data_IF_967882881171
#
_entry.id   IF_967882881171
#
_cell.length_a   1.000
_cell.length_b   1.000
_cell.length_c   1.000
_cell.angle_alpha   90.00
_cell.angle_beta   90.00
_cell.angle_gamma   90.00
#
_symmetry.space_group_name_H-M   'P 1'
#
loop_
_entity.id
_entity.type
_entity.pdbx_description
1 polymer ?
#
# COMPACT_ATOMS: atom_id res chain seq x y z
N UNK A 1 5.30 -0.55 16.74
CA UNK A 1 4.82 -1.91 16.37
C UNK A 1 4.30 -2.30 15.27
N UNK A 2 3.13 -0.77 15.00
CA UNK A 2 2.35 -1.20 13.99
C UNK A 2 3.08 -0.89 12.38
N UNK A 3 4.25 -0.46 12.32
CA UNK A 3 5.03 0.19 10.71
C UNK A 3 5.47 -1.66 10.48
N UNK A 4 5.63 -2.31 11.76
CA UNK A 4 6.02 -3.81 11.46
C UNK A 4 4.88 -4.65 10.62
N UNK A 5 3.84 -4.51 11.48
CA UNK A 5 2.71 -5.20 10.88
C UNK A 5 2.33 -4.71 9.65
N UNK A 6 2.25 -3.06 9.44
CA UNK A 6 1.95 -2.86 8.28
C UNK A 6 2.92 -3.47 6.66
N UNK A 7 4.24 -3.53 7.19
CA UNK A 7 5.11 -3.93 6.29
C UNK A 7 4.69 -5.69 6.50
N UNK A 8 4.38 -6.16 7.13
CA UNK A 8 4.26 -8.14 7.15
C UNK A 8 2.87 -7.67 6.33
N UNK A 9 1.55 -7.22 6.21
CA UNK A 9 0.75 -6.93 5.27
C UNK A 9 1.01 -6.77 4.01
N UNK A 10 2.14 -5.94 4.17
CA UNK A 10 2.50 -5.74 2.46
C UNK A 10 3.18 -6.86 1.60
N UNK A 11 4.34 -7.65 2.86
CA UNK A 11 4.66 -8.42 2.14
C UNK A 11 4.22 -9.67 2.24
N UNK A 12 2.91 -9.89 2.65
CA UNK A 12 2.03 -10.99 2.01
C UNK A 12 1.55 -10.82 0.70
N UNK A 13 1.00 -9.51 0.54
CA UNK A 13 0.43 -9.61 -0.64
C UNK A 13 1.42 -8.71 -2.00
N UNK A 14 3.02 -8.99 -1.58
CA UNK A 14 3.71 -8.40 -2.80
C UNK A 14 3.69 -9.02 -4.25
N UNK A 15 3.75 -10.55 -3.86
CA UNK A 15 3.36 -11.42 -4.62
C UNK A 15 2.73 -11.42 -6.02
N UNK A 16 1.46 -11.19 -5.26
CA UNK A 16 0.20 -11.02 -5.94
C UNK A 16 0.29 -9.56 -6.57
N UNK A 17 0.74 -8.32 -5.98
CA UNK A 17 0.83 -7.40 -6.19
C UNK A 17 1.60 -7.19 -7.46
N UNK A 18 3.10 -7.68 -7.72
CA UNK A 18 3.90 -8.18 -8.88
C UNK A 18 3.66 -8.61 -9.73
N UNK A 19 2.00 -8.98 -9.79
CA UNK A 19 1.79 -10.14 -11.05
C UNK A 19 0.47 -8.89 -11.23
N UNK A 20 -0.20 -8.41 -10.46
CA UNK A 20 -0.92 -8.07 -10.73
C UNK A 20 -1.67 -6.43 -11.19
N UNK A 21 -0.27 -6.09 -11.22
CA UNK A 21 -0.10 -4.45 -11.53
C UNK A 21 -0.39 -4.23 -12.48
N UNK A 22 -1.10 -4.09 -13.76
CA UNK A 22 -1.05 -3.91 -15.18
C UNK A 22 -0.82 -3.11 -15.70
N UNK A 23 -1.16 -1.85 -15.27
CA UNK A 23 -0.59 -0.01 -15.15
C UNK A 23 0.04 0.04 -14.18
N UNK A 24 1.33 -0.16 -13.63
CA UNK A 24 2.08 0.37 -12.76
C UNK A 24 2.22 2.23 -12.84
N UNK A 25 2.34 2.83 -14.26
CA UNK A 25 2.56 4.39 -14.18
C UNK A 25 1.03 4.78 -13.54
N UNK A 26 0.10 4.82 -14.18
CA UNK A 26 -1.57 4.88 -13.76
C UNK A 26 -1.62 5.05 -11.92
N UNK A 27 -1.36 3.86 -11.66
CA UNK A 27 -1.65 3.75 -9.97
C UNK A 27 -0.12 4.67 -9.38
N UNK A 28 1.09 4.66 -9.66
CA UNK A 28 1.69 5.33 -9.61
C UNK A 28 1.13 6.86 -9.52
N UNK A 29 0.57 7.29 -10.34
CA UNK A 29 0.11 8.93 -10.86
C UNK A 29 -0.82 8.74 -9.99
N UNK A 30 -1.87 7.91 -9.19
CA UNK A 30 -2.62 8.27 -8.64
C UNK A 30 -2.45 8.24 -7.06
N UNK A 31 -1.03 7.65 -6.44
CA UNK A 31 -0.30 7.52 -5.83
C UNK A 31 0.21 9.05 -5.05
N UNK A 32 0.94 9.16 -6.22
CA UNK A 32 1.48 10.88 -6.42
C UNK A 32 0.55 12.04 -5.66
N UNK A 33 -0.80 11.67 -6.17
CA UNK A 33 -1.52 12.45 -6.13
C UNK A 33 -2.69 12.92 -4.85
N UNK A 34 -2.42 11.37 -4.33
CA UNK A 34 -2.81 11.17 -2.68
C UNK A 34 -1.48 11.06 -1.85
N UNK A 35 -0.65 12.04 -2.48
CA UNK A 35 0.43 12.05 -1.59
C UNK A 35 1.02 10.88 -0.99
N UNK A 36 1.30 9.51 -1.23
CA UNK A 36 2.00 8.67 -0.87
C UNK A 36 3.20 8.55 -1.67
N UNK A 37 3.33 9.10 -2.87
CA UNK A 37 4.74 8.88 -3.48
C UNK A 37 5.13 10.46 -3.42
N UNK A 38 6.32 10.29 -3.98
CA UNK A 38 7.09 11.76 -4.22
C UNK A 38 6.65 11.70 -5.99
N UNK A 39 7.09 13.33 -6.48
CA UNK A 39 7.30 12.94 -8.32
C UNK A 39 8.12 12.71 -8.23
N UNK A 40 9.21 12.85 -7.73
CA UNK A 40 11.08 11.86 -8.09
C UNK A 40 10.42 10.14 -8.87
N UNK A 41 9.54 10.26 -7.19
CA UNK A 41 9.77 8.47 -7.49
C UNK A 41 9.07 8.21 -8.70
N UNK A 42 7.63 9.03 -8.70
CA UNK A 42 6.45 8.73 -10.29
C UNK A 42 7.71 8.83 -11.12
N UNK A 43 8.41 9.35 -11.68
CA UNK A 43 9.40 9.67 -12.19
C UNK A 43 10.29 8.74 -12.40
N UNK A 44 11.14 8.16 -11.48
CA UNK A 44 11.59 6.50 -11.69
C UNK A 44 10.59 5.71 -11.86
N UNK A 45 9.39 5.71 -11.51
CA UNK A 45 8.54 4.47 -12.14
C UNK A 45 8.33 4.70 -14.16
N UNK A 46 8.14 6.36 -14.44
CA UNK A 46 8.15 5.99 -15.67
C UNK A 46 9.08 5.99 -16.41
N UNK A 47 10.50 6.44 -15.87
CA UNK A 47 11.90 6.02 -16.45
C UNK A 47 12.07 4.39 -16.63
N UNK A 48 11.46 3.92 -15.39
CA UNK A 48 11.76 2.48 -15.45
C UNK A 48 11.64 1.73 -16.82
N UNK A 49 12.96 1.36 -17.19
CA UNK A 49 13.26 0.60 -18.72
C UNK A 49 12.13 -0.05 -19.22
N UNK A 50 11.28 0.76 -19.73
CA UNK A 50 9.93 0.50 -20.78
C UNK A 50 9.22 -1.06 -20.78
N UNK A 51 9.06 -1.46 -19.48
CA UNK A 51 8.70 -2.80 -19.70
C UNK A 51 7.62 -3.19 -17.88
N UNK A 52 6.66 -3.49 -17.86
CA UNK A 52 6.08 -3.09 -17.04
C UNK A 52 6.37 -3.90 -15.75
N UNK A 53 6.90 -5.44 -15.68
CA UNK A 53 7.98 -6.20 -14.77
C UNK A 53 8.87 -4.95 -13.95
N UNK A 54 9.59 -3.90 -14.68
CA UNK A 54 10.83 -3.49 -13.80
C UNK A 54 9.56 -2.34 -13.09
N UNK A 55 8.80 -1.86 -13.91
CA UNK A 55 7.94 -0.38 -13.59
C UNK A 55 7.26 -0.75 -11.84
N UNK A 56 6.73 -2.64 -11.65
CA UNK A 56 6.18 -2.37 -10.98
C UNK A 56 7.24 -2.53 -9.58
N UNK A 57 8.40 -3.60 -9.36
CA UNK A 57 9.41 -3.69 -8.92
C UNK A 57 9.69 -2.18 -8.54
N UNK A 58 9.92 -1.10 -9.11
CA UNK A 58 10.44 0.64 -8.90
C UNK A 58 8.95 0.68 -7.90
N UNK A 59 7.87 0.19 -8.20
CA UNK A 59 7.16 1.19 -7.33
C UNK A 59 7.13 0.44 -6.32
N UNK A 60 6.83 -0.87 -6.40
CA UNK A 60 6.55 -2.14 -5.00
C UNK A 60 7.92 -1.73 -3.83
N UNK A 61 9.54 -1.57 -4.23
CA UNK A 61 10.11 -0.75 -3.83
C UNK A 61 9.96 0.50 -2.96
N UNK A 62 9.47 1.61 -3.60
CA UNK A 62 8.88 2.65 -3.46
C UNK A 62 7.93 2.56 -2.15
N UNK A 63 6.98 1.64 -2.38
CA UNK A 63 6.03 1.65 -1.86
C UNK A 63 5.93 1.27 -0.29
N UNK A 64 6.78 0.06 -0.34
CA UNK A 64 7.49 -0.68 1.31
C UNK A 64 8.44 0.27 2.18
N UNK A 65 9.24 1.22 0.99
CA UNK A 65 9.78 2.65 1.71
C UNK A 65 8.90 3.25 2.56
N UNK A 66 8.32 4.04 1.68
CA UNK A 66 6.84 5.02 2.21
C UNK A 66 6.26 3.90 3.53
N UNK A 67 5.24 3.07 3.25
CA UNK A 67 5.12 2.67 5.07
C UNK A 67 5.99 1.93 5.74
N UNK A 68 7.69 1.72 5.62
CA UNK A 68 8.66 2.17 6.63
C UNK A 68 7.97 3.42 7.23
N UNK A 69 8.11 4.41 6.68
CA UNK A 69 8.54 5.74 7.13
C UNK A 69 7.06 6.06 7.72
N UNK A 70 5.53 5.90 7.23
CA UNK A 70 4.61 5.74 7.27
C UNK A 70 3.87 4.97 7.35
N UNK A 71 3.48 4.15 8.34
CA UNK A 71 2.31 3.01 8.14
C UNK A 71 1.07 2.99 7.61
N UNK A 72 -0.11 4.30 7.81
CA UNK A 72 -1.17 4.43 7.43
C UNK A 72 -0.85 4.67 6.08
N UNK A 73 -0.01 5.05 5.45
CA UNK A 73 0.13 4.80 4.12
C UNK A 73 -0.51 3.50 3.06
N UNK A 74 -0.23 2.35 3.84
CA UNK A 74 -0.80 0.89 3.26
C UNK A 74 -1.97 1.43 3.14
N UNK A 75 -2.87 1.94 4.20
CA UNK A 75 -4.38 2.04 4.02
C UNK A 75 -4.76 3.08 2.56
N UNK A 76 -3.98 4.34 2.33
CA UNK A 76 -4.32 5.01 1.20
C UNK A 76 -3.51 4.38 -0.12
N UNK A 77 -2.74 3.52 -0.04
CA UNK A 77 -2.33 2.20 -0.81
C UNK A 77 -3.35 1.72 -1.31
N UNK A 78 -3.92 0.96 -0.30
CA UNK A 78 -5.02 0.17 -0.21
C UNK A 78 -6.53 0.32 -1.32
N UNK A 79 -6.59 1.74 -0.69
CA UNK A 79 -7.68 2.49 -0.90
C UNK A 79 -7.23 3.17 -2.79
N UNK A 80 -6.31 3.21 -2.88
CA UNK A 80 -5.91 3.77 -4.96
C UNK A 80 -6.06 2.26 -5.53
N UNK A 81 -5.88 1.44 -5.10
CA UNK A 81 -5.29 0.08 -5.69
C UNK A 81 -7.27 -0.32 -5.98
N UNK A 82 -8.10 -0.10 -4.76
CA UNK A 82 -9.46 -0.47 -5.03
C UNK A 82 -10.62 0.52 -6.16
N UNK A 83 -9.28 1.58 -6.66
CA UNK A 83 -9.91 2.61 -7.83
C UNK A 83 -9.73 1.66 -9.23
N UNK A 84 -8.85 0.62 -9.32
CA UNK A 84 -8.35 -0.28 -10.29
C UNK A 84 -8.92 -1.31 -10.71
N UNK A 85 -10.20 -1.36 -11.73
CA UNK A 85 -10.94 -3.11 -11.63
C UNK A 85 -9.84 -3.92 -11.58
N UNK A 86 -9.05 -4.36 -12.03
CA UNK A 86 -7.70 -5.06 -11.94
C UNK A 86 -7.32 -5.63 -10.56
N UNK A 87 -7.10 -4.70 -9.64
CA UNK A 87 -6.84 -4.92 -8.43
C UNK A 87 -7.58 -4.71 -7.12
N UNK A 88 -9.08 -4.21 -7.82
CA UNK A 88 -9.84 -3.70 -6.58
C UNK A 88 -9.99 -5.07 -5.62
N UNK A 89 -10.17 -6.08 -5.67
CA UNK A 89 -10.17 -7.35 -5.13
C UNK A 89 -9.14 -7.30 -3.81
N UNK A 90 -7.72 -7.20 -4.54
CA UNK A 90 -5.99 -7.13 -3.80
C UNK A 90 -6.40 -5.35 -3.07
N UNK A 91 -6.66 -4.71 -3.53
CA UNK A 91 -6.82 -3.56 -2.45
C UNK A 91 -7.52 -3.63 -1.17
N UNK A 92 -8.99 -4.33 -1.47
CA UNK A 92 -9.82 -4.58 -0.30
C UNK A 92 -9.23 -5.25 0.45
N UNK A 93 -8.13 -6.63 0.20
CA UNK A 93 -7.54 -7.74 0.82
C UNK A 93 -6.57 -7.07 1.81
N UNK A 94 -5.33 -5.95 1.07
CA UNK A 94 -4.93 -5.20 2.19
C UNK A 94 -5.64 -4.58 2.88
N UNK A 95 -6.92 -3.52 2.83
CA UNK A 95 -7.34 -2.68 3.77
C UNK A 95 -8.04 -3.78 4.60
N UNK A 96 -8.90 -4.56 4.47
CA UNK A 96 -8.91 -5.56 5.14
C UNK A 96 -8.25 -5.89 6.47
N UNK A 97 -7.35 -6.22 5.86
CA UNK A 97 -5.61 -6.55 6.85
C UNK A 97 -5.55 -5.77 7.67
N UNK A 98 -5.39 -4.79 7.00
CA UNK A 98 -4.67 -3.21 7.75
C UNK A 98 -5.86 -3.03 9.00
N UNK A 99 -7.05 -3.09 8.99
CA UNK A 99 -8.16 -2.50 9.53
C UNK A 99 -8.20 -3.75 11.03
N UNK A 100 -7.69 -5.08 10.25
CA UNK A 100 -7.90 -6.18 11.46
C UNK A 100 -7.01 -6.20 12.48
N UNK A 101 -5.56 -5.77 12.21
CA UNK A 101 -4.70 -5.93 12.57
C UNK A 101 -3.83 -4.54 12.81
N UNK A 102 -4.51 -3.24 12.64
CA UNK A 102 -3.65 -2.06 13.32
C UNK A 102 -5.16 -0.90 13.81
N UNK A 103 -5.95 -1.11 12.80
CA UNK A 103 -7.14 -0.36 13.09
C UNK A 103 -7.77 -0.90 14.69
N UNK A 104 -7.76 -2.71 14.44
CA UNK A 104 -8.02 -3.10 15.81
C UNK A 104 -7.52 -2.95 16.93
N UNK A 105 -6.24 -2.36 17.05
CA UNK A 105 -4.96 -2.40 18.35
C UNK A 105 -5.77 -1.12 18.84
N UNK A 106 -6.22 0.13 18.43
CA UNK A 106 -6.76 1.28 18.63
C UNK A 106 -7.66 1.49 19.62
N UNK A 107 -8.10 0.58 19.95
CA UNK A 107 -9.94 0.84 20.57
C UNK A 107 -9.85 -0.39 22.00
N UNK A 108 -8.65 -0.87 22.31
CA UNK A 108 -8.59 -1.43 23.55
C UNK A 108 -7.82 -0.54 24.70
N UNK A 109 -8.98 0.34 25.27
CA UNK A 109 -8.57 1.09 26.83
C UNK A 109 -10.18 1.34 27.25
N UNK A 110 -11.10 0.47 26.95
CA UNK A 110 -12.03 0.70 27.86
C UNK A 110 -12.08 -0.05 29.20
N UNK A 111 -11.09 0.45 30.24
CA UNK A 111 -11.64 -0.27 31.90
C UNK A 111 -13.16 -0.07 32.08
N UNK A 112 -14.23 -0.49 32.09
CA UNK A 112 -15.09 -0.86 32.81
C UNK A 112 -14.54 -1.19 34.12
N UNK A 113 -14.38 -0.05 34.61
CA UNK A 113 -14.27 -0.03 36.18
C UNK A 113 -16.20 -0.32 36.36
N UNK A 114 -16.34 -1.16 37.14
CA UNK A 114 -17.71 -1.31 37.70
C UNK A 114 -17.74 -0.74 39.38
N UNK A 115 -18.36 0.26 39.52
CA UNK A 115 -18.86 -0.02 41.05
C UNK A 115 -20.06 0.20 40.90
#
# INVERSE_FOLDING_TARGET
HNTGVAIDIFKTHHSLLSQSLSDPVSVATMLQREGVITGKVLASVKSARSSVPNQREVLLAAIREVIQNKYSLLQTFASVLCKFTGNAKLGTAIQRDYDKQISNDEFVNVTIEEE
#
